data_IF_070847465040
#
_entry.id   IF_070847465040
#
_cell.length_a   1.000
_cell.length_b   1.000
_cell.length_c   1.000
_cell.angle_alpha   90.00
_cell.angle_beta   90.00
_cell.angle_gamma   90.00
#
_symmetry.space_group_name_H-M   'P 1'
#
loop_
_entity.id
_entity.type
_entity.pdbx_description
1 polymer ?
#
# COMPACT_ATOMS: atom_id res chain seq x y z
N UNK A 1 28.14 3.02 -4.78
CA UNK A 1 28.20 1.93 -4.30
C UNK A 1 26.83 1.68 -2.98
N UNK A 2 25.71 1.55 -3.79
CA UNK A 2 24.29 1.54 -3.06
C UNK A 2 23.39 0.76 -3.97
N UNK A 3 23.99 -0.71 -3.28
CA UNK A 3 23.32 -1.87 -3.69
C UNK A 3 23.43 -3.14 -3.40
N UNK A 4 22.60 -2.51 -1.72
CA UNK A 4 22.19 -3.39 -1.07
C UNK A 4 20.84 -3.88 -0.85
N UNK A 5 20.94 -5.35 -1.75
CA UNK A 5 19.80 -5.88 -2.12
C UNK A 5 18.56 -5.69 -0.89
N UNK A 6 19.73 -5.81 0.36
CA UNK A 6 18.40 -5.67 1.72
C UNK A 6 17.74 -4.75 1.85
N UNK A 7 18.26 -3.76 1.31
CA UNK A 7 17.84 -1.93 2.18
C UNK A 7 16.95 -1.92 0.91
N UNK A 8 16.22 -2.16 -0.59
CA UNK A 8 15.56 -2.67 -0.87
C UNK A 8 14.06 -3.00 -0.31
N UNK A 9 14.09 -4.69 0.20
CA UNK A 9 13.71 -5.94 0.60
C UNK A 9 12.67 -4.69 1.85
N UNK A 10 13.68 -4.46 2.86
CA UNK A 10 13.14 -3.53 3.68
C UNK A 10 12.17 -2.11 3.52
N UNK A 11 12.64 -1.41 2.85
CA UNK A 11 12.25 -0.34 1.92
C UNK A 11 11.13 -0.34 1.42
N UNK A 12 10.70 -2.11 0.68
CA UNK A 12 9.62 -1.97 -0.23
C UNK A 12 8.27 -2.83 0.91
N UNK A 13 8.93 -3.38 2.35
CA UNK A 13 7.96 -3.59 3.36
C UNK A 13 7.57 -2.57 4.23
N UNK A 14 8.08 -1.58 3.79
CA UNK A 14 7.92 -0.42 4.93
C UNK A 14 6.71 0.44 4.32
N UNK A 15 7.07 0.67 3.29
CA UNK A 15 6.16 1.43 1.85
C UNK A 15 4.70 0.70 1.73
N UNK A 16 4.45 -0.70 1.82
CA UNK A 16 3.57 -1.35 2.15
C UNK A 16 2.67 -1.43 3.26
N UNK A 17 3.89 -1.06 4.36
CA UNK A 17 2.93 -0.67 5.67
C UNK A 17 2.17 0.59 5.45
N UNK A 18 3.27 1.67 5.17
CA UNK A 18 2.45 3.18 5.14
C UNK A 18 1.37 3.24 4.19
N UNK A 19 1.56 2.26 3.03
CA UNK A 19 -0.11 2.66 2.13
C UNK A 19 -1.30 1.65 3.00
N UNK A 20 -1.06 0.50 3.64
CA UNK A 20 -1.99 -0.10 4.72
C UNK A 20 -2.68 0.80 5.72
N UNK A 21 -1.59 2.06 5.92
CA UNK A 21 -2.48 2.95 6.63
C UNK A 21 -3.06 4.31 6.37
N UNK A 22 -2.45 4.46 5.16
CA UNK A 22 -3.03 5.75 3.90
C UNK A 22 -4.54 4.74 3.46
N UNK A 23 -4.42 3.67 3.66
CA UNK A 23 -5.88 2.95 3.63
C UNK A 23 -7.05 2.95 4.25
N UNK A 24 -6.18 2.93 5.57
CA UNK A 24 -7.20 2.55 6.83
C UNK A 24 -7.86 4.31 7.10
N UNK A 25 -6.67 5.02 6.96
CA UNK A 25 -7.53 6.49 6.97
C UNK A 25 -8.02 6.84 6.06
N UNK A 26 -8.64 6.04 5.27
CA UNK A 26 -9.99 6.48 3.83
C UNK A 26 -10.96 5.19 4.25
N UNK A 27 -10.61 4.82 5.63
CA UNK A 27 -11.74 3.64 5.97
C UNK A 27 -11.95 2.14 4.91
N UNK A 28 -10.51 1.90 4.43
CA UNK A 28 -10.85 0.76 3.47
C UNK A 28 -9.69 -0.32 4.62
N UNK A 29 -10.24 -1.75 4.56
CA UNK A 29 -9.25 -2.92 4.84
C UNK A 29 -7.72 -2.51 4.85
N UNK A 30 -7.28 -1.80 5.76
CA UNK A 30 -5.72 -2.23 5.80
C UNK A 30 -5.00 -3.07 5.91
N UNK A 31 -5.55 -4.17 5.92
CA UNK A 31 -5.09 -5.33 5.57
C UNK A 31 -4.85 -5.96 4.01
N UNK A 32 -5.92 -6.16 3.29
CA UNK A 32 -6.27 -6.06 2.08
C UNK A 32 -5.41 -5.01 1.31
N UNK A 33 -4.83 -3.75 1.78
CA UNK A 33 -4.25 -2.65 0.91
C UNK A 33 -2.58 -3.02 1.26
N UNK A 34 -2.48 -3.97 2.32
CA UNK A 34 -0.87 -4.47 3.06
C UNK A 34 -0.70 -5.64 1.92
N UNK A 35 -1.19 -6.94 1.64
CA UNK A 35 -1.18 -7.17 1.03
C UNK A 35 -0.97 -7.02 -0.55
N UNK A 36 -1.74 -6.72 -0.95
CA UNK A 36 -1.96 -5.60 -2.40
C UNK A 36 -0.25 -4.86 -2.75
N UNK A 37 -0.17 -4.50 -1.69
CA UNK A 37 1.25 -3.49 -1.58
C UNK A 37 2.41 -4.19 -1.71
N UNK A 38 2.22 -5.65 -0.61
CA UNK A 38 3.43 -6.26 -0.45
C UNK A 38 3.86 -6.85 -1.89
N UNK A 39 2.82 -7.30 -2.85
CA UNK A 39 2.62 -7.93 -4.12
C UNK A 39 2.65 -7.12 -5.16
N UNK A 40 2.35 -5.75 -5.56
CA UNK A 40 2.16 -5.00 -6.58
C UNK A 40 2.87 -3.38 -6.37
N UNK A 41 3.25 -3.25 -4.86
CA UNK A 41 4.64 -2.37 -4.67
C UNK A 41 3.69 -1.05 -5.23
N UNK A 42 4.51 0.12 -5.85
CA UNK A 42 3.67 1.55 -5.72
C UNK A 42 2.35 1.74 -6.81
N UNK A 43 2.03 0.39 -7.29
CA UNK A 43 0.70 0.33 -8.08
C UNK A 43 -0.31 0.10 -7.11
N UNK A 44 0.10 -0.40 -6.10
CA UNK A 44 -1.16 -0.83 -4.91
C UNK A 44 -1.48 0.89 -4.32
N UNK A 45 -0.63 1.80 -4.08
CA UNK A 45 0.17 3.21 -3.92
C UNK A 45 -1.14 3.64 -4.93
N UNK A 46 -1.00 3.93 -5.66
CA UNK A 46 -1.64 4.71 -7.33
C UNK A 46 -3.39 4.18 -6.86
N UNK A 47 -3.76 3.05 -7.21
CA UNK A 47 -4.73 2.00 -6.81
C UNK A 47 -5.52 2.49 -5.11
N UNK A 48 -4.72 3.13 -4.40
CA UNK A 48 -5.34 3.02 -3.52
C UNK A 48 -5.91 5.12 -3.24
N UNK A 49 -4.80 5.93 -4.00
CA UNK A 49 -5.32 7.20 -3.60
C UNK A 49 -5.97 7.49 -5.17
N UNK A 50 -6.11 7.09 -6.22
CA UNK A 50 -6.90 7.17 -7.40
C UNK A 50 -8.55 6.22 -7.73
N UNK A 51 -8.11 5.76 -6.99
CA UNK A 51 -9.52 4.92 -6.50
C UNK A 51 -10.68 5.71 -5.65
N UNK A 52 -11.93 5.96 -5.57
CA UNK A 52 -12.71 6.56 -4.71
C UNK A 52 -13.65 5.82 -3.67
N UNK A 53 -13.55 5.61 -2.68
CA UNK A 53 -14.19 4.94 -1.92
C UNK A 53 -15.35 4.43 -2.55
N UNK A 54 -15.60 3.27 -2.82
CA UNK A 54 -16.77 2.66 -3.59
C UNK A 54 -18.65 3.52 -2.47
N UNK A 55 -18.92 4.01 -2.85
CA UNK A 55 -20.25 4.51 -2.27
C UNK A 55 -20.96 3.37 -2.08
N UNK A 56 -21.24 3.58 -0.31
CA UNK A 56 -21.59 2.85 0.40
C UNK A 56 -23.21 3.07 0.07
N UNK A 57 -24.09 1.77 -0.66
CA UNK A 57 -25.15 1.96 -0.88
C UNK A 57 -26.22 1.78 0.52
N UNK A 58 -26.30 2.71 1.32
CA UNK A 58 -26.99 2.62 2.41
C UNK A 58 -28.50 3.67 2.14
#
# INVERSE_FOLDING_TARGET
MIDDPSGYSVGWLTLSLINAGLAQGKGRSGWNWFFVSLFFGPFATFLIVVWDRPARRT
#
